data_IF_879942734951
#
_entry.id   IF_879942734951
#
_cell.length_a   1.000
_cell.length_b   1.000
_cell.length_c   1.000
_cell.angle_alpha   90.00
_cell.angle_beta   90.00
_cell.angle_gamma   90.00
#
_symmetry.space_group_name_H-M   'P 1'
#
loop_
_entity.id
_entity.type
_entity.pdbx_description
1 polymer ?
#
# COMPACT_ATOMS: atom_id res chain seq x y z
N UNK A 1 1.37 -9.00 4.89
CA UNK A 1 1.16 -7.87 5.41
C UNK A 1 2.83 -7.83 6.60
N UNK A 2 3.49 -8.69 6.63
CA UNK A 2 4.62 -8.28 7.14
C UNK A 2 5.55 -6.89 6.84
N UNK A 3 5.87 -6.86 5.55
CA UNK A 3 6.27 -6.38 4.66
C UNK A 3 6.69 -4.48 5.44
N UNK A 4 5.19 -4.23 5.80
CA UNK A 4 5.01 -3.04 6.17
C UNK A 4 5.36 -2.70 7.91
N UNK A 5 5.25 -3.89 8.94
CA UNK A 5 5.91 -3.10 9.88
C UNK A 5 7.66 -3.51 10.12
N UNK A 6 7.46 -4.99 9.16
CA UNK A 6 9.27 -4.57 9.28
C UNK A 6 10.38 -3.88 8.46
N UNK A 7 9.91 -3.30 7.57
CA UNK A 7 10.57 -2.20 6.50
C UNK A 7 9.77 -1.10 6.25
N UNK A 8 8.65 -0.52 6.48
CA UNK A 8 7.97 0.48 6.23
C UNK A 8 7.77 1.71 7.09
N UNK A 9 7.56 1.07 8.74
CA UNK A 9 7.12 1.46 9.41
C UNK A 9 8.20 2.43 10.36
N UNK A 10 7.82 3.67 10.63
CA UNK A 10 8.94 4.60 11.17
C UNK A 10 9.77 4.21 12.48
N UNK A 11 10.97 4.52 12.65
CA UNK A 11 11.21 4.00 14.07
C UNK A 11 10.71 5.15 14.94
N UNK A 12 10.67 4.89 16.42
CA UNK A 12 9.38 5.43 17.19
C UNK A 12 8.51 5.42 17.50
N UNK A 13 7.80 4.41 16.46
CA UNK A 13 6.03 3.91 16.08
C UNK A 13 6.40 3.07 17.35
N UNK A 14 4.61 3.14 17.67
CA UNK A 14 4.20 2.12 18.81
C UNK A 14 2.90 0.94 17.72
N UNK A 15 3.36 -0.33 17.44
CA UNK A 15 2.57 -0.99 16.80
C UNK A 15 2.05 -1.92 18.07
N UNK A 16 0.73 -2.49 18.00
CA UNK A 16 -0.18 -3.40 18.40
C UNK A 16 -0.66 -4.03 16.72
N UNK A 17 -1.14 -5.45 17.15
CA UNK A 17 -1.65 -6.27 15.96
C UNK A 17 -2.75 -6.64 16.91
N UNK A 18 -4.18 -6.85 16.18
CA UNK A 18 -5.26 -7.06 16.35
C UNK A 18 -6.12 -7.95 14.99
N UNK A 19 -6.20 -9.30 15.52
CA UNK A 19 -6.83 -9.98 14.80
C UNK A 19 -8.45 -9.86 15.53
N UNK A 20 -9.59 -10.06 14.11
CA UNK A 20 -10.72 -10.47 14.32
C UNK A 20 -11.45 -11.16 13.62
N UNK A 21 -12.57 -12.10 13.98
CA UNK A 21 -13.40 -13.61 13.25
C UNK A 21 -14.61 -12.63 14.01
N UNK A 22 -15.19 -14.02 14.35
CA UNK A 22 -16.42 -13.97 15.08
C UNK A 22 -16.00 -13.12 16.33
N UNK A 23 -14.71 -13.21 16.90
CA UNK A 23 -14.28 -12.31 18.24
C UNK A 23 -12.68 -11.85 18.04
N UNK A 24 -12.67 -10.88 18.52
CA UNK A 24 -11.09 -10.15 18.14
C UNK A 24 -10.49 -10.75 19.39
N UNK A 25 -9.15 -10.37 18.98
CA UNK A 25 -7.67 -11.06 19.73
C UNK A 25 -6.32 -10.51 19.29
N UNK A 26 -6.00 -9.53 20.09
CA UNK A 26 -5.08 -9.44 19.92
C UNK A 26 -3.45 -10.16 19.88
N UNK A 27 -2.76 -10.16 19.02
CA UNK A 27 -2.05 -11.29 18.64
C UNK A 27 -0.23 -10.30 18.71
N UNK A 28 -0.39 -9.38 19.12
CA UNK A 28 0.83 -8.23 19.19
C UNK A 28 0.20 -7.04 20.39
N UNK A 29 1.02 -7.31 21.37
CA UNK A 29 0.71 -5.86 22.06
C UNK A 29 1.18 -4.70 21.41
N UNK A 30 1.29 -3.79 22.08
CA UNK A 30 1.55 -2.42 21.63
C UNK A 30 2.82 -2.23 21.98
N UNK A 31 3.51 -2.41 20.74
CA UNK A 31 5.31 -2.63 20.91
C UNK A 31 5.93 -1.62 20.23
N UNK A 32 6.79 -0.74 21.45
CA UNK A 32 8.09 0.41 21.02
C UNK A 32 8.96 -0.16 19.72
N UNK A 33 8.81 0.34 17.97
CA UNK A 33 9.71 0.04 17.54
C UNK A 33 10.84 1.05 17.28
N UNK A 34 12.22 0.69 18.01
CA UNK A 34 13.03 1.71 18.29
C UNK A 34 14.06 2.32 17.14
N UNK A 35 14.14 1.56 16.40
CA UNK A 35 14.92 1.65 15.09
C UNK A 35 14.83 0.39 13.87
N UNK A 36 15.48 0.65 12.66
CA UNK A 36 15.32 -0.08 11.85
C UNK A 36 15.59 -1.57 12.01
N UNK A 37 16.67 -1.85 13.00
CA UNK A 37 17.46 -3.06 13.13
C UNK A 37 16.64 -3.72 14.24
N UNK A 38 15.78 -3.04 14.60
CA UNK A 38 14.96 -3.54 16.23
C UNK A 38 14.78 -4.90 15.87
N UNK A 39 14.81 -5.80 17.05
CA UNK A 39 14.15 -7.53 16.84
C UNK A 39 12.56 -7.34 17.07
N UNK A 40 12.32 -6.21 17.69
CA UNK A 40 10.16 -6.56 17.93
C UNK A 40 10.10 -5.90 16.29
N UNK A 41 10.48 -5.33 15.56
CA UNK A 41 9.83 -5.46 13.87
C UNK A 41 9.92 -6.58 13.49
N UNK A 42 10.66 -7.72 13.69
CA UNK A 42 10.35 -9.16 13.38
C UNK A 42 9.36 -10.08 14.56
N UNK A 43 9.34 -9.39 15.67
CA UNK A 43 8.81 -9.74 16.76
C UNK A 43 7.13 -9.87 16.05
N UNK A 44 6.56 -8.17 15.81
CA UNK A 44 5.43 -8.00 15.34
C UNK A 44 4.79 -8.18 14.20
N UNK A 45 6.13 -8.23 13.35
CA UNK A 45 6.15 -9.04 11.72
C UNK A 45 5.44 -10.85 11.93
N UNK A 46 6.14 -11.20 12.70
CA UNK A 46 5.68 -12.74 12.69
C UNK A 46 4.25 -12.70 13.48
N UNK A 47 3.82 -12.21 14.06
CA UNK A 47 2.52 -12.28 14.61
C UNK A 47 1.25 -12.01 13.81
N UNK A 48 1.82 -11.67 12.65
CA UNK A 48 0.58 -11.17 11.83
C UNK A 48 -0.14 -12.30 10.83
N UNK A 49 -1.49 -12.52 10.74
CA UNK A 49 -2.33 -13.65 10.23
C UNK A 49 -1.11 -13.87 8.49
N UNK A 50 -1.29 -14.93 8.31
CA UNK A 50 -0.71 -15.39 7.18
C UNK A 50 -2.11 -15.89 6.06
N UNK A 51 -2.91 -16.28 6.85
CA UNK A 51 -4.18 -16.32 6.18
C UNK A 51 -5.19 -15.70 6.34
N UNK A 52 -6.11 -15.49 4.91
CA UNK A 52 -7.68 -15.14 5.71
C UNK A 52 -7.99 -15.50 6.33
N UNK A 53 -9.34 -15.41 7.24
CA UNK A 53 -10.16 -15.61 8.55
C UNK A 53 -11.07 -16.80 7.27
N UNK A 54 -11.42 -17.82 7.53
CA UNK A 54 -12.51 -18.90 6.94
C UNK A 54 -13.52 -19.06 7.87
N UNK A 55 -14.12 -18.04 8.50
CA UNK A 55 -14.91 -17.66 9.50
C UNK A 55 -16.29 -17.28 8.30
N UNK A 56 -17.57 -17.15 7.84
CA UNK A 56 -18.43 -16.70 6.95
C UNK A 56 -18.21 -15.05 7.21
N UNK A 57 -18.61 -14.19 6.30
CA UNK A 57 -18.71 -13.21 6.20
C UNK A 57 -19.75 -12.56 7.29
N UNK A 58 -20.63 -13.19 6.89
CA UNK A 58 -22.07 -12.67 8.50
C UNK A 58 -21.67 -13.12 9.91
N UNK A 59 -21.00 -13.68 9.96
CA UNK A 59 -20.11 -13.87 11.80
C UNK A 59 -18.98 -13.16 11.60
N UNK A 60 -18.55 -12.10 11.12
CA UNK A 60 -17.05 -11.21 11.05
C UNK A 60 -17.46 -10.68 11.52
N UNK A 61 -16.88 -9.95 13.16
CA UNK A 61 -17.15 -8.48 13.77
C UNK A 61 -16.25 -7.39 13.72
N UNK A 62 -16.48 -6.41 12.57
CA UNK A 62 -15.70 -5.57 12.77
C UNK A 62 -15.80 -4.37 13.93
N UNK A 63 -16.72 -4.31 14.86
CA UNK A 63 -16.61 -3.90 15.65
C UNK A 63 -16.06 -4.14 17.00
N UNK A 64 -16.07 -5.28 17.13
CA UNK A 64 -15.18 -6.29 18.22
C UNK A 64 -13.35 -6.02 18.05
N UNK A 65 -13.28 -6.13 16.34
CA UNK A 65 -11.68 -5.93 16.19
C UNK A 65 -11.27 -4.35 16.73
N UNK A 66 -12.30 -2.98 15.98
CA UNK A 66 -11.99 -1.79 16.63
C UNK A 66 -12.09 -1.73 18.29
N UNK A 67 -13.22 -2.26 19.06
CA UNK A 67 -13.03 -2.36 20.18
C UNK A 67 -11.61 -3.04 20.87
N UNK A 68 -11.56 -3.87 20.09
CA UNK A 68 -10.00 -4.42 20.69
C UNK A 68 -9.06 -3.92 20.72
N UNK A 69 -8.84 -3.01 19.36
CA UNK A 69 -7.82 -2.21 18.98
C UNK A 69 -7.53 -0.78 20.14
N UNK A 70 -8.80 -0.30 20.28
CA UNK A 70 -9.02 0.42 21.36
C UNK A 70 -8.71 0.49 22.82
N UNK A 71 -9.09 -0.76 22.97
CA UNK A 71 -8.32 -1.68 24.50
C UNK A 71 -6.85 -1.84 24.32
N UNK A 72 -6.27 -2.04 23.36
CA UNK A 72 -4.68 -2.10 23.33
C UNK A 72 -4.07 -0.88 23.27
N UNK A 73 -4.97 -0.02 22.62
CA UNK A 73 -4.31 1.53 22.61
C UNK A 73 -4.58 2.10 24.07
N UNK A 74 -5.28 1.63 24.71
CA UNK A 74 -5.38 2.00 26.26
C UNK A 74 -4.59 1.03 27.32
N UNK A 75 -3.79 0.27 26.88
CA UNK A 75 -3.27 -0.72 27.81
C UNK A 75 -1.45 0.70 27.82
N UNK A 76 -1.24 1.36 26.77
CA UNK A 76 -0.33 2.02 26.82
C UNK A 76 -0.74 3.62 27.80
N UNK A 77 0.27 3.87 28.50
CA UNK A 77 0.49 5.21 29.24
C UNK A 77 -0.07 6.34 28.75
N UNK A 78 -0.12 6.35 26.75
CA UNK A 78 -0.29 7.74 26.58
C UNK A 78 -2.12 7.41 25.78
N UNK A 79 -2.23 6.37 26.01
CA UNK A 79 -3.80 5.94 25.55
C UNK A 79 -4.08 6.01 24.10
N UNK A 80 -5.54 5.67 24.00
CA UNK A 80 -5.86 5.95 21.96
C UNK A 80 -5.88 7.46 21.77
N UNK A 81 -5.97 8.27 22.11
CA UNK A 81 -6.00 9.98 21.98
C UNK A 81 -5.00 10.31 20.54
N UNK A 82 -5.67 10.41 19.54
CA UNK A 82 -4.48 10.95 18.30
C UNK A 82 -4.29 9.32 17.56
N UNK A 83 -5.00 8.05 17.89
CA UNK A 83 -4.25 7.08 17.56
C UNK A 83 -4.56 6.88 16.14
N UNK A 84 -3.85 6.13 15.19
CA UNK A 84 -4.61 5.92 13.94
C UNK A 84 -4.62 4.29 13.85
N UNK A 85 -5.70 3.43 13.67
CA UNK A 85 -6.18 2.69 12.99
C UNK A 85 -6.17 1.94 11.99
N UNK A 86 -4.93 1.29 11.19
CA UNK A 86 -5.54 0.52 9.62
C UNK A 86 -6.42 -0.80 9.77
N UNK A 87 -7.67 -0.62 9.04
CA UNK A 87 -8.68 -1.73 9.35
C UNK A 87 -8.70 -2.08 8.02
N UNK A 88 -8.06 -3.39 7.94
CA UNK A 88 -7.53 -4.80 6.76
C UNK A 88 -8.99 -5.54 6.62
N UNK A 89 -9.93 -5.02 5.61
CA UNK A 89 -10.39 -5.97 5.88
C UNK A 89 -11.31 -6.30 4.51
N UNK A 90 -11.92 -7.75 4.18
CA UNK A 90 -12.50 -8.07 2.38
C UNK A 90 -13.84 -6.97 2.24
N UNK A 91 -14.62 -6.25 2.83
CA UNK A 91 -15.57 -5.48 2.84
C UNK A 91 -17.06 -6.47 2.19
N UNK A 92 -16.75 -7.60 2.52
CA UNK A 92 -17.70 -8.34 1.72
C UNK A 92 -18.94 -8.27 1.86
N UNK A 93 -20.25 -7.29 1.99
CA UNK A 93 -21.33 -7.20 2.42
C UNK A 93 -21.64 -5.80 3.88
N UNK A 94 -22.23 -5.06 3.44
CA UNK A 94 -22.62 -3.52 3.58
C UNK A 94 -22.51 -4.15 5.49
N UNK A 95 -21.18 -3.42 6.20
CA UNK A 95 -21.61 -3.69 7.69
C UNK A 95 -23.04 -2.64 7.96
N UNK A 96 -23.59 -3.08 8.86
CA UNK A 96 -24.87 -3.05 9.41
C UNK A 96 -24.78 -1.33 9.58
N UNK A 97 -25.41 -0.85 9.44
CA UNK A 97 -25.49 0.55 9.80
C UNK A 97 -25.44 1.00 11.31
N UNK A 98 -26.13 -0.05 11.91
CA UNK A 98 -26.10 0.43 13.61
C UNK A 98 -24.48 0.08 13.89
N UNK A 99 -23.89 -0.73 13.60
CA UNK A 99 -22.55 -1.03 13.41
C UNK A 99 -21.59 0.34 13.47
N UNK A 100 -21.41 0.60 12.37
CA UNK A 100 -21.03 1.87 11.53
C UNK A 100 -20.88 2.66 12.02
N UNK A 101 -22.12 3.17 13.16
CA UNK A 101 -22.59 4.19 13.90
C UNK A 101 -22.08 4.13 14.92
N UNK A 102 -21.94 3.14 15.76
CA UNK A 102 -21.22 2.65 16.89
C UNK A 102 -19.54 2.75 16.97
N UNK A 103 -19.66 2.15 16.03
CA UNK A 103 -17.84 2.51 15.28
C UNK A 103 -17.51 4.00 15.31
N UNK A 104 -17.86 4.80 15.10
CA UNK A 104 -18.04 6.53 14.87
C UNK A 104 -17.98 7.13 15.64
N UNK A 105 -19.00 6.50 17.05
CA UNK A 105 -18.83 7.14 18.21
C UNK A 105 -17.85 6.63 19.14
N UNK A 106 -17.02 5.41 18.88
CA UNK A 106 -16.27 5.11 20.00
C UNK A 106 -15.01 5.69 19.18
N UNK A 107 -14.79 6.13 17.76
CA UNK A 107 -13.55 6.34 17.08
C UNK A 107 -13.47 8.43 17.85
N UNK A 108 -14.64 9.04 17.60
CA UNK A 108 -15.12 10.39 17.89
C UNK A 108 -14.53 10.67 19.49
N UNK A 109 -14.71 9.38 20.39
CA UNK A 109 -14.11 9.42 22.05
C UNK A 109 -12.95 9.60 22.09
N UNK A 110 -12.01 9.40 20.98
CA UNK A 110 -10.87 8.85 21.26
C UNK A 110 -9.85 9.67 19.79
N UNK A 111 -10.84 10.56 19.26
CA UNK A 111 -9.65 11.41 18.07
C UNK A 111 -9.02 10.36 17.13
N UNK A 112 -9.92 9.20 16.90
CA UNK A 112 -9.32 8.22 16.34
C UNK A 112 -8.94 7.91 14.67
N UNK A 113 -8.28 8.27 13.52
CA UNK A 113 -8.04 8.20 12.60
C UNK A 113 -8.35 6.76 12.07
N UNK A 114 -9.23 6.32 10.88
CA UNK A 114 -9.55 5.01 10.67
C UNK A 114 -9.16 4.84 9.46
N UNK A 115 -7.90 4.63 8.74
CA UNK A 115 -7.61 3.93 7.25
C UNK A 115 -8.23 2.61 7.14
N UNK A 116 -8.83 2.78 6.23
CA UNK A 116 -9.34 1.21 5.48
C UNK A 116 -8.94 0.82 3.98
N UNK A 117 -8.43 -0.82 4.54
CA UNK A 117 -7.69 -1.11 2.76
C UNK A 117 -8.64 -2.47 2.96
N UNK A 118 -9.32 -2.55 1.63
CA UNK A 118 -10.44 -3.90 1.48
C UNK A 118 -9.50 -4.41 0.74
N UNK A 119 -9.30 -5.59 1.20
CA UNK A 119 -8.38 -6.98 0.79
C UNK A 119 -8.92 -8.34 1.01
N UNK A 120 -8.83 -9.21 -0.28
CA UNK A 120 -9.27 -8.46 -1.45
C UNK A 120 -10.92 -8.37 -1.95
N UNK A 121 -10.93 -7.30 -2.72
CA UNK A 121 -12.59 -6.60 -3.26
C UNK A 121 -12.47 -7.82 -4.22
N UNK A 122 -13.59 -8.84 -4.12
CA UNK A 122 -14.45 -9.56 -5.14
C UNK A 122 -15.28 -8.68 -5.08
N UNK A 123 -15.62 -8.57 -6.65
CA UNK A 123 -16.39 -8.15 -7.23
C UNK A 123 -17.30 -8.98 -8.20
N UNK A 124 -18.74 -9.23 -8.21
CA UNK A 124 -19.46 -10.29 -8.67
C UNK A 124 -20.15 -10.19 -9.80
N UNK A 125 -20.50 -10.74 -10.95
CA UNK A 125 -21.09 -10.47 -12.10
C UNK A 125 -22.20 -10.39 -11.62
N UNK A 126 -23.22 -9.44 -12.11
CA UNK A 126 -24.61 -9.38 -11.75
C UNK A 126 -24.87 -8.64 -10.53
N UNK A 127 -24.16 -8.93 -9.38
CA UNK A 127 -23.68 -8.21 -7.98
C UNK A 127 -23.87 -6.77 -8.15
N UNK A 128 -24.79 -6.00 -7.41
CA UNK A 128 -24.40 -4.83 -7.08
C UNK A 128 -23.10 -4.75 -6.69
N UNK A 129 -22.18 -3.49 -7.55
CA UNK A 129 -21.07 -3.00 -6.87
C UNK A 129 -20.78 -3.10 -5.71
N UNK A 130 -19.97 -3.83 -4.64
CA UNK A 130 -19.66 -4.16 -3.40
C UNK A 130 -19.99 -2.60 -2.47
N UNK A 131 -20.87 -2.01 -1.99
CA UNK A 131 -20.76 -1.08 -1.07
C UNK A 131 -20.79 -2.18 0.47
N UNK A 132 -19.68 -1.73 0.71
CA UNK A 132 -19.03 -2.22 2.00
C UNK A 132 -19.46 -1.22 3.66
N UNK A 133 -19.90 -0.27 3.05
CA UNK A 133 -21.09 0.88 4.41
C UNK A 133 -19.70 1.32 4.92
N UNK A 134 -18.30 1.61 5.00
CA UNK A 134 -17.43 1.51 5.79
C UNK A 134 -17.30 3.43 5.56
N UNK A 135 -17.23 4.13 4.84
CA UNK A 135 -17.50 5.34 3.89
C UNK A 135 -17.89 6.47 5.15
N UNK A 136 -19.43 6.28 5.47
CA UNK A 136 -19.24 7.01 6.65
C UNK A 136 -18.36 7.10 7.74
N UNK A 137 -17.51 6.00 8.32
CA UNK A 137 -16.90 5.72 9.04
C UNK A 137 -15.72 6.04 8.86
N UNK A 138 -15.38 6.11 7.82
CA UNK A 138 -13.63 7.04 7.44
C UNK A 138 -13.95 8.51 6.71
N UNK A 139 -15.11 8.93 6.45
CA UNK A 139 -15.23 10.22 6.10
C UNK A 139 -15.64 10.80 7.80
N UNK A 140 -16.26 10.56 8.71
CA UNK A 140 -16.03 10.73 10.03
C UNK A 140 -14.57 10.98 11.09
N UNK A 141 -14.06 10.08 10.40
CA UNK A 141 -12.57 10.18 11.55
C UNK A 141 -11.54 10.36 10.21
N UNK A 142 -11.59 11.24 9.29
CA UNK A 142 -10.80 11.74 8.06
C UNK A 142 -9.52 11.09 7.68
N UNK A 143 -10.72 9.83 7.47
CA UNK A 143 -9.08 8.30 7.15
C UNK A 143 -9.31 8.48 5.59
N UNK A 144 -8.84 7.27 5.04
CA UNK A 144 -8.94 6.89 3.74
C UNK A 144 -9.26 5.73 3.63
N UNK A 145 -9.94 5.10 2.32
CA UNK A 145 -10.14 4.29 1.71
C UNK A 145 -9.45 3.54 0.62
N UNK A 146 -8.09 2.30 0.98
CA UNK A 146 -7.73 2.13 0.09
C UNK A 146 -8.78 0.40 -0.61
N UNK A 147 -8.54 0.04 -1.72
CA UNK A 147 -8.84 -0.70 -2.47
C UNK A 147 -8.17 -1.68 -2.94
N UNK A 148 -8.10 -2.78 -2.89
CA UNK A 148 -6.98 -4.46 -3.47
C UNK A 148 -8.03 -5.04 -4.46
N UNK A 149 -8.19 -4.63 -5.74
CA UNK A 149 -8.61 -6.16 -6.43
C UNK A 149 -8.66 -7.24 -6.23
N UNK A 150 -9.70 -8.13 -6.54
CA UNK A 150 -9.10 -9.93 -6.46
C UNK A 150 -8.56 -9.91 -8.45
N UNK A 151 -7.60 -10.46 -7.95
CA UNK A 151 -6.89 -10.89 -9.77
C UNK A 151 -6.57 -12.37 -9.41
N UNK A 152 -6.89 -13.06 -8.73
CA UNK A 152 -6.05 -14.39 -8.52
C UNK A 152 -6.63 -15.16 -9.11
N UNK A 153 -6.34 -16.83 -10.01
CA UNK A 153 -6.64 -17.65 -10.42
C UNK A 153 -6.74 -18.42 -10.32
N UNK A 154 -8.12 -19.81 -10.15
CA UNK A 154 -8.07 -21.15 -9.38
C UNK A 154 -8.21 -20.08 -7.33
N UNK A 155 -6.76 -20.89 -6.87
CA UNK A 155 -6.45 -20.74 -5.94
C UNK A 155 -5.88 -19.73 -5.64
N UNK A 156 -4.35 -19.17 -6.48
CA UNK A 156 -3.15 -18.93 -6.27
C UNK A 156 -3.91 -17.16 -6.68
N UNK A 157 -3.49 -16.60 -5.24
CA UNK A 157 -3.32 -15.23 -5.91
C UNK A 157 -1.76 -14.97 -6.79
N UNK A 158 -2.36 -13.73 -7.09
CA UNK A 158 -1.34 -12.57 -7.83
C UNK A 158 0.14 -12.18 -7.25
N UNK A 159 1.11 -12.06 -7.42
CA UNK A 159 2.43 -11.02 -6.32
C UNK A 159 1.59 -9.67 -6.95
N UNK A 160 1.37 -9.10 -7.76
CA UNK A 160 1.55 -7.87 -7.71
C UNK A 160 -0.28 -7.73 -6.88
N UNK A 161 -0.90 -8.34 -6.47
CA UNK A 161 -2.20 -8.13 -5.12
C UNK A 161 -1.48 -7.99 -3.81
N UNK A 162 -0.34 -8.73 -3.99
CA UNK A 162 0.12 -8.42 -2.37
C UNK A 162 1.01 -7.22 -2.29
N UNK A 163 1.83 -7.09 -3.38
CA UNK A 163 2.35 -5.68 -3.46
C UNK A 163 1.57 -4.71 -3.44
N UNK A 164 0.36 -4.29 -4.39
CA UNK A 164 -0.45 -3.79 -3.84
C UNK A 164 -1.38 -3.26 -2.58
N UNK A 165 -1.52 -4.53 -1.57
CA UNK A 165 -2.19 -4.21 -0.53
C UNK A 165 -0.80 -4.04 0.23
N UNK A 166 0.86 -4.03 0.18
CA UNK A 166 1.67 -3.51 1.34
C UNK A 166 1.53 -2.01 0.87
N UNK A 167 1.21 -1.61 -0.56
CA UNK A 167 1.58 0.09 -0.62
C UNK A 167 -0.01 0.36 -0.26
N UNK A 168 -0.87 -0.13 0.19
CA UNK A 168 -2.04 0.41 0.67
C UNK A 168 -1.43 0.47 2.12
N UNK A 169 -0.99 -0.27 2.56
CA UNK A 169 -0.61 -0.25 3.81
C UNK A 169 0.67 1.19 3.91
N UNK A 170 1.71 0.83 3.32
CA UNK A 170 2.60 1.86 3.31
C UNK A 170 2.15 3.60 3.29
N UNK A 171 0.68 3.57 2.07
CA UNK A 171 0.35 4.55 2.35
C UNK A 171 -0.36 5.22 3.23
N UNK A 172 -1.15 4.06 3.91
CA UNK A 172 -2.10 4.25 5.05
C UNK A 172 -1.01 4.61 6.49
N UNK A 173 0.23 4.33 5.86
CA UNK A 173 1.42 4.77 7.42
C UNK A 173 1.87 6.18 6.85
N UNK A 174 2.33 6.52 5.84
CA UNK A 174 3.14 7.74 5.59
C UNK A 174 2.05 8.45 5.56
N UNK A 175 0.98 8.60 5.74
CA UNK A 175 -0.05 9.92 5.73
C UNK A 175 -0.52 9.96 7.32
N UNK A 176 0.34 8.99 8.00
CA UNK A 176 -0.15 9.34 10.11
C UNK A 176 1.42 9.78 10.49
N UNK A 177 2.23 9.19 9.65
CA UNK A 177 3.68 9.22 10.18
C UNK A 177 4.01 11.07 9.96
N UNK A 178 4.43 11.61 10.91
CA UNK A 178 5.16 13.26 10.70
C UNK A 178 6.08 12.79 9.68
N UNK A 179 5.81 14.09 8.68
CA UNK A 179 6.88 14.48 8.05
C UNK A 179 8.38 14.05 8.35
N UNK A 180 9.10 13.16 8.65
CA UNK A 180 10.50 13.01 9.27
C UNK A 180 11.39 12.70 8.48
N UNK A 181 12.76 12.99 8.04
CA UNK A 181 13.70 12.68 7.52
C UNK A 181 14.29 11.15 7.66
N UNK A 182 12.85 10.31 7.92
CA UNK A 182 13.54 8.97 7.67
C UNK A 182 11.98 7.92 7.35
N UNK A 183 11.21 8.93 6.73
CA UNK A 183 10.15 8.23 6.08
C UNK A 183 10.60 7.55 4.96
N UNK A 184 10.12 6.09 4.92
CA UNK A 184 10.06 5.10 3.45
C UNK A 184 9.47 5.60 3.20
N UNK A 185 10.00 6.11 1.73
CA UNK A 185 8.85 6.49 0.06
C UNK A 185 9.69 5.19 -0.78
N UNK A 186 8.17 5.22 -1.81
CA UNK A 186 8.30 4.32 -3.27
C UNK A 186 9.03 5.33 -4.16
N UNK A 187 10.00 5.12 -4.80
CA UNK A 187 10.76 5.53 -5.87
C UNK A 187 9.94 5.16 -6.84
N UNK A 188 10.44 3.80 -7.16
CA UNK A 188 10.26 2.94 -8.25
C UNK A 188 9.13 1.58 -8.15
N UNK A 189 8.03 1.39 -8.79
CA UNK A 189 7.09 -0.11 -9.11
C UNK A 189 6.98 -0.33 -10.62
N UNK A 190 7.41 -1.91 -10.70
CA UNK A 190 6.73 -2.29 -12.00
C UNK A 190 6.45 -3.33 -11.74
N UNK A 191 5.52 -3.95 -12.94
CA UNK A 191 5.02 -5.32 -12.93
C UNK A 191 5.24 -5.75 -14.32
N UNK A 192 6.11 -7.47 -13.96
CA UNK A 192 6.49 -7.96 -15.12
C UNK A 192 5.93 -9.32 -15.03
N UNK A 193 4.97 -9.66 -16.11
CA UNK A 193 4.37 -10.86 -16.14
C UNK A 193 5.22 -11.85 -16.84
N UNK A 194 4.91 -13.16 -16.42
CA UNK A 194 5.90 -14.46 -16.45
C UNK A 194 5.01 -15.29 -17.76
N UNK A 195 5.97 -16.07 -18.38
CA UNK A 195 5.62 -16.75 -19.51
C UNK A 195 6.11 -15.27 -20.80
N UNK A 196 6.62 -14.36 -20.73
CA UNK A 196 6.38 -13.20 -21.97
C UNK A 196 7.97 -13.26 -21.97
N UNK A 197 8.76 -13.09 -21.07
CA UNK A 197 10.33 -12.38 -21.25
C UNK A 197 11.32 -13.10 -21.07
N UNK A 198 12.04 -13.47 -20.71
CA UNK A 198 13.42 -13.99 -19.76
C UNK A 198 14.06 -13.45 -19.14
N UNK A 199 13.68 -11.31 -19.63
CA UNK A 199 14.59 -10.75 -18.57
C UNK A 199 13.39 -9.74 -18.25
N UNK A 200 13.38 -8.96 -17.32
CA UNK A 200 12.46 -8.03 -16.60
C UNK A 200 13.54 -6.68 -16.47
N UNK A 201 13.92 -6.03 -17.70
CA UNK A 201 13.93 -4.61 -17.30
C UNK A 201 13.70 -3.40 -17.24
N UNK A 202 14.36 -2.91 -16.57
CA UNK A 202 13.56 -1.12 -16.30
C UNK A 202 14.79 -0.16 -15.59
N UNK A 203 14.26 0.95 -15.26
CA UNK A 203 15.41 1.76 -14.78
C UNK A 203 14.39 2.80 -13.71
N UNK A 204 15.36 3.48 -12.65
CA UNK A 204 14.72 4.23 -11.44
C UNK A 204 15.99 5.35 -11.56
N UNK A 205 15.43 6.37 -10.65
CA UNK A 205 16.40 7.82 -10.75
C UNK A 205 15.89 8.06 -8.89
N UNK A 206 17.28 8.47 -8.49
CA UNK A 206 17.33 8.96 -6.97
C UNK A 206 17.90 10.28 -6.91
N UNK A 207 17.46 11.24 -6.45
CA UNK A 207 17.47 12.39 -5.96
C UNK A 207 18.08 13.10 -5.01
N UNK A 208 19.01 14.07 -4.63
CA UNK A 208 19.39 14.95 -3.36
C UNK A 208 17.96 14.79 -2.11
N UNK A 209 16.99 14.46 -2.58
CA UNK A 209 15.87 14.97 -1.93
C UNK A 209 15.95 13.18 -0.87
N UNK A 210 16.45 12.21 -1.46
CA UNK A 210 16.11 10.94 -0.33
C UNK A 210 17.89 10.65 0.31
N UNK A 211 17.87 10.17 0.71
CA UNK A 211 18.30 9.40 1.75
C UNK A 211 19.47 8.69 1.32
N UNK A 212 21.07 8.65 1.73
CA UNK A 212 21.83 7.86 1.05
C UNK A 212 21.59 6.35 0.77
N UNK A 213 20.82 5.64 1.29
CA UNK A 213 20.16 4.48 1.16
C UNK A 213 19.21 4.28 0.36
N UNK A 214 18.78 3.07 -0.47
CA UNK A 214 17.86 3.08 -1.13
C UNK A 214 17.79 1.56 -1.25
N UNK A 215 16.55 0.69 -1.40
CA UNK A 215 16.17 -0.90 -1.47
C UNK A 215 15.72 -1.02 -2.73
N UNK A 216 16.50 -1.56 -3.18
CA UNK A 216 16.00 -2.60 -4.81
C UNK A 216 14.94 -3.99 -4.37
N UNK A 217 14.28 -4.29 -4.50
CA UNK A 217 13.05 -5.20 -4.03
C UNK A 217 12.83 -6.07 -5.05
N UNK A 218 12.63 -7.24 -5.24
CA UNK A 218 12.06 -8.20 -6.43
C UNK A 218 10.94 -9.07 -5.46
N UNK A 219 9.41 -8.94 -5.70
CA UNK A 219 8.75 -9.77 -5.20
C UNK A 219 8.35 -10.53 -6.46
N UNK A 220 8.09 -12.41 -5.44
CA UNK A 220 7.71 -13.38 -5.90
C UNK A 220 6.87 -14.18 -5.76
N UNK A 221 6.30 -15.49 -6.56
CA UNK A 221 5.30 -16.33 -6.05
C UNK A 221 6.18 -17.21 -5.03
N UNK A 222 7.19 -18.02 -6.49
CA UNK A 222 7.97 -18.94 -6.36
C UNK A 222 9.43 -18.75 -6.24
N UNK A 223 10.28 -18.94 -5.02
CA UNK A 223 11.54 -18.09 -5.08
C UNK A 223 12.26 -18.87 -6.60
N UNK A 224 11.78 -19.99 -7.08
CA UNK A 224 12.50 -20.47 -8.71
C UNK A 224 11.75 -20.03 -9.42
N UNK A 225 11.05 -18.78 -9.34
CA UNK A 225 10.68 -17.88 -10.32
C UNK A 225 11.38 -16.52 -11.02
N UNK A 226 12.52 -16.57 -9.88
CA UNK A 226 13.93 -15.11 -9.98
C UNK A 226 14.80 -15.96 -10.00
N UNK A 227 15.47 -15.31 -11.60
CA UNK A 227 16.76 -15.91 -11.43
C UNK A 227 17.84 -15.57 -10.35
N UNK A 228 19.47 -16.09 -10.49
CA UNK A 228 20.22 -16.38 -9.81
C UNK A 228 20.90 -14.59 -9.25
N UNK A 229 20.59 -13.76 -10.51
CA UNK A 229 21.64 -12.63 -10.55
C UNK A 229 20.55 -11.97 -11.03
N UNK A 230 20.61 -10.64 -9.77
CA UNK A 230 19.69 -9.10 -10.07
C UNK A 230 20.97 -9.15 -10.84
N UNK A 231 20.79 -7.62 -12.02
CA UNK A 231 22.25 -6.83 -12.45
C UNK A 231 21.81 -5.53 -12.62
N UNK A 232 22.72 -4.89 -11.72
CA UNK A 232 22.35 -2.99 -11.40
C UNK A 232 22.78 -2.39 -12.19
N UNK A 233 22.76 -1.34 -12.98
CA UNK A 233 24.16 -0.64 -13.44
C UNK A 233 23.83 1.27 -12.56
N UNK A 234 24.45 1.08 -11.91
CA UNK A 234 24.48 2.62 -11.19
C UNK A 234 25.06 3.70 -12.56
N UNK A 235 24.39 5.17 -11.96
CA UNK A 235 24.80 6.15 -12.88
C UNK A 235 26.20 6.66 -13.19
N UNK A 236 27.16 6.20 -12.74
CA UNK A 236 28.37 6.18 -12.96
C UNK A 236 28.91 5.18 -14.20
N UNK A 237 28.00 4.27 -14.60
CA UNK A 237 27.93 3.03 -15.04
C UNK A 237 28.42 2.04 -14.46
N UNK A 238 29.04 2.10 -13.41
CA UNK A 238 29.24 0.94 -12.25
C UNK A 238 27.97 -0.55 -12.65
N UNK A 239 28.59 -1.53 -13.15
CA UNK A 239 27.67 -2.49 -12.77
C UNK A 239 27.90 -3.13 -11.49
N UNK A 240 26.93 -3.67 -10.32
CA UNK A 240 26.95 -4.74 -9.51
C UNK A 240 25.97 -5.59 -10.18
N UNK A 241 26.88 -6.85 -9.92
CA UNK A 241 25.93 -8.10 -9.76
C UNK A 241 25.37 -8.38 -8.66
N UNK A 242 24.64 -8.93 -8.34
CA UNK A 242 23.73 -9.18 -6.72
C UNK A 242 24.10 -10.34 -6.30
N UNK A 243 24.72 -11.38 -7.17
CA UNK A 243 25.01 -12.63 -6.53
C UNK A 243 25.29 -12.90 -5.20
N UNK A 244 26.58 -11.90 -4.39
CA UNK A 244 26.68 -11.25 -3.15
C UNK A 244 26.15 -10.46 -1.73
N UNK A 245 25.46 -9.67 -2.69
CA UNK A 245 25.27 -8.76 -2.29
C UNK A 245 23.15 -8.98 -1.78
N UNK A 246 22.35 -9.60 -2.22
CA UNK A 246 21.32 -10.13 -2.38
C UNK A 246 20.93 -10.71 -0.78
N UNK A 247 19.80 -10.56 -0.30
CA UNK A 247 18.98 -11.21 0.53
C UNK A 247 17.77 -11.26 0.52
N UNK A 248 17.50 -12.84 0.61
CA UNK A 248 15.89 -12.94 1.07
C UNK A 248 15.06 -13.21 2.33
N UNK A 249 13.55 -12.67 2.00
CA UNK A 249 13.33 -12.82 3.04
C UNK A 249 11.71 -13.40 2.36
N UNK A 250 11.78 -14.90 3.02
CA UNK A 250 10.93 -16.19 1.96
C UNK A 250 9.51 -15.50 2.85
N UNK A 251 9.69 -14.63 4.06
CA UNK A 251 7.99 -14.78 4.75
C UNK A 251 7.48 -13.41 4.15
N UNK A 252 7.87 -12.59 3.04
CA UNK A 252 7.68 -11.67 2.51
C UNK A 252 7.35 -12.04 0.66
N UNK A 253 8.14 -12.77 0.62
CA UNK A 253 8.58 -13.48 -0.97
C UNK A 253 9.30 -12.38 -1.32
N UNK A 254 10.19 -12.02 -1.17
CA UNK A 254 11.19 -10.72 -1.49
C UNK A 254 12.61 -11.13 -1.79
N UNK A 255 13.31 -10.73 -2.76
CA UNK A 255 15.15 -10.56 -2.49
C UNK A 255 15.15 -9.37 -2.98
N UNK A 256 15.93 -8.89 -1.76
CA UNK A 256 16.34 -7.35 -1.84
C UNK A 256 17.54 -7.24 -1.91
N UNK A 257 18.37 -6.13 -2.26
CA UNK A 257 19.75 -5.20 -2.41
C UNK A 257 19.55 -3.98 -1.80
N UNK A 258 20.51 -3.59 -0.82
CA UNK A 258 20.70 -2.58 -0.14
C UNK A 258 21.46 -1.94 -1.09
N UNK A 259 21.49 -0.69 -1.34
CA UNK A 259 21.74 0.17 -2.21
C UNK A 259 22.75 1.04 -1.07
N UNK A 260 23.78 1.39 -0.06
CA UNK A 260 24.28 1.49 0.42
C UNK A 260 25.25 2.98 -0.29
N UNK A 261 24.90 4.26 0.08
CA UNK A 261 25.64 5.43 -0.39
C UNK A 261 25.13 5.25 -1.87
N UNK A 262 23.90 5.10 -2.34
CA UNK A 262 23.41 5.16 -3.40
C UNK A 262 23.95 6.22 -4.28
N UNK A 263 24.23 6.48 -5.48
CA UNK A 263 24.73 7.50 -6.54
C UNK A 263 23.48 8.55 -6.89
N UNK A 264 22.90 9.48 -7.04
CA UNK A 264 22.50 10.35 -7.68
C UNK A 264 22.05 9.46 -9.06
N UNK A 265 20.93 10.07 -9.76
CA UNK A 265 20.86 9.81 -10.86
C UNK A 265 20.13 8.58 -11.55
N UNK A 266 20.09 8.17 -12.53
CA UNK A 266 19.68 7.32 -13.54
C UNK A 266 20.31 5.74 -13.32
N UNK A 267 19.40 5.03 -12.54
CA UNK A 267 20.41 3.49 -11.92
C UNK A 267 19.11 2.63 -13.21
N UNK A 268 19.68 1.97 -14.23
CA UNK A 268 19.22 0.97 -14.74
C UNK A 268 19.36 -0.72 -13.91
N UNK A 269 18.40 -1.96 -14.19
CA UNK A 269 18.41 -2.59 -13.45
C UNK A 269 17.79 -3.86 -14.65
N UNK A 270 18.07 -5.23 -14.86
CA UNK A 270 17.96 -6.31 -15.52
C UNK A 270 18.03 -7.72 -14.63
N UNK A 271 16.25 -8.18 -14.51
CA UNK A 271 16.52 -9.17 -13.92
C UNK A 271 15.95 -10.76 -14.21
N UNK A 272 16.52 -11.79 -14.07
CA UNK A 272 15.80 -13.08 -15.22
C UNK A 272 14.64 -13.33 -14.65
N UNK A 273 13.87 -13.43 -15.22
CA UNK A 273 12.18 -13.94 -15.31
C UNK A 273 11.95 -15.30 -15.39
N UNK A 274 11.80 -16.13 -14.61
CA UNK A 274 11.57 -17.50 -15.01
C UNK A 274 9.80 -17.83 -14.33
N UNK A 275 9.10 -16.98 -14.06
CA UNK A 275 7.59 -16.91 -13.69
C UNK A 275 7.05 -17.38 -14.87
N UNK A 276 6.55 -18.42 -14.73
CA UNK A 276 4.99 -19.08 -15.43
C UNK A 276 3.94 -17.71 -16.14
N UNK A 277 3.31 -18.34 -16.76
CA UNK A 277 2.65 -17.43 -17.54
C UNK A 277 1.19 -17.04 -16.31
N UNK A 278 1.19 -17.84 -15.65
CA UNK A 278 -0.04 -17.65 -14.05
C UNK A 278 0.25 -16.58 -12.86
N UNK A 279 1.63 -16.46 -13.16
CA UNK A 279 2.67 -15.85 -12.38
C UNK A 279 3.53 -14.73 -12.80
N UNK A 280 4.04 -13.70 -12.12
CA UNK A 280 5.18 -12.36 -12.54
C UNK A 280 5.99 -12.23 -11.44
N UNK A 281 6.85 -11.45 -11.63
CA UNK A 281 7.51 -10.62 -10.85
C UNK A 281 7.44 -9.46 -10.79
N UNK A 282 7.47 -8.54 -9.57
CA UNK A 282 7.63 -7.25 -9.10
C UNK A 282 8.58 -6.39 -8.66
N UNK A 283 9.02 -6.00 -9.29
CA UNK A 283 9.88 -4.50 -8.76
C UNK A 283 9.45 -3.36 -8.20
N UNK A 284 10.02 -3.19 -6.84
CA UNK A 284 10.00 -1.85 -6.48
C UNK A 284 11.41 -1.26 -5.78
N UNK A 285 11.29 -0.11 -5.78
CA UNK A 285 12.77 0.72 -5.36
C UNK A 285 12.15 1.51 -4.19
N UNK A 286 12.73 1.38 -3.03
CA UNK A 286 12.39 2.27 -1.91
C UNK A 286 13.43 2.93 -1.47
N UNK A 287 13.22 4.08 -1.00
CA UNK A 287 14.29 5.01 -0.23
C UNK A 287 13.45 5.82 0.70
N UNK A 288 14.62 6.01 2.18
CA UNK A 288 14.05 7.29 2.97
C UNK A 288 14.31 8.37 2.73
N UNK A 289 13.38 9.54 3.24
CA UNK A 289 13.81 11.16 3.06
C UNK A 289 14.63 11.05 3.90
N UNK A 290 15.58 12.19 3.37
CA UNK A 290 16.94 12.87 4.06
C UNK A 290 16.07 14.43 4.49
N UNK A 291 15.10 14.98 4.25
CA UNK A 291 14.79 15.97 4.46
C UNK A 291 13.05 15.92 3.95
N UNK A 292 12.23 17.12 4.77
CA UNK A 292 10.74 17.14 4.64
C UNK A 292 11.07 17.96 3.65
N UNK A 293 11.74 18.91 2.40
CA UNK A 293 11.64 19.13 1.39
C UNK A 293 11.93 17.78 0.01
N UNK A 294 10.91 17.43 -0.15
CA UNK A 294 10.61 16.19 -1.26
C UNK A 294 9.46 16.44 -2.31
N UNK A 295 9.55 15.64 -3.35
CA UNK A 295 8.78 15.26 -4.22
C UNK A 295 7.46 15.07 -3.01
N UNK A 296 6.39 16.09 -3.38
CA UNK A 296 4.58 15.53 -2.63
C UNK A 296 3.74 15.89 -4.33
N UNK A 297 3.28 14.31 -4.57
CA UNK A 297 1.92 14.95 -5.18
C UNK A 297 0.69 14.47 -4.53
N UNK A 298 -0.57 15.45 -4.63
CA UNK A 298 -1.98 15.26 -4.26
C UNK A 298 -2.65 15.17 -5.25
N UNK A 299 -3.97 13.91 -5.00
CA UNK A 299 -4.90 14.21 -6.13
C UNK A 299 -6.07 14.28 -5.31
N UNK A 300 -7.17 15.31 -5.83
CA UNK A 300 -8.44 14.90 -5.98
C UNK A 300 -9.81 14.83 -6.77
N UNK A 301 -10.32 15.08 -6.48
CA UNK A 301 -11.86 14.85 -7.40
C UNK A 301 -12.75 16.32 -7.71
N UNK A 302 -13.69 17.02 -7.62
CA UNK A 302 -14.33 17.82 -8.16
C UNK A 302 -15.79 17.02 -7.11
N UNK A 303 -15.96 16.04 -6.85
CA UNK A 303 -16.91 15.84 -5.84
C UNK A 303 -17.11 15.20 -4.53
N UNK A 304 -15.35 15.11 -4.65
CA UNK A 304 -14.96 15.18 -2.74
C UNK A 304 -15.55 13.62 -2.81
N UNK A 305 -15.84 13.55 -1.15
CA UNK A 305 -16.51 12.48 -0.51
C UNK A 305 -18.24 12.18 -1.19
N UNK A 306 -18.73 13.18 -2.14
CA UNK A 306 -19.77 12.56 -2.79
C UNK A 306 -20.47 12.05 -3.38
N UNK A 307 -21.28 10.42 -3.39
CA UNK A 307 -21.76 9.80 -4.22
C UNK A 307 -22.42 10.70 -5.51
N UNK A 308 -21.53 10.09 -6.62
CA UNK A 308 -22.34 10.53 -8.14
C UNK A 308 -22.68 9.88 -8.72
N UNK A 309 -23.63 10.28 -9.44
CA UNK A 309 -24.12 9.49 -10.40
C UNK A 309 -23.30 9.66 -11.89
N UNK A 310 -22.10 8.61 -11.83
CA UNK A 310 -20.79 8.08 -12.90
C UNK A 310 -21.74 8.07 -14.19
N UNK A 311 -23.55 7.89 -14.51
CA UNK A 311 -23.59 7.73 -15.96
C UNK A 311 -24.32 9.20 -16.22
N UNK A 312 -23.75 10.09 -15.67
CA UNK A 312 -24.72 11.51 -15.94
C UNK A 312 -23.59 12.45 -16.57
N UNK A 313 -24.10 12.32 -18.10
CA UNK A 313 -22.70 13.25 -18.91
C UNK A 313 -22.92 14.63 -18.91
N UNK A 314 -23.47 14.87 -17.65
CA UNK A 314 -23.78 16.82 -17.86
C UNK A 314 -23.04 17.01 -16.52
N UNK A 315 -22.70 16.28 -15.63
CA UNK A 315 -22.12 16.31 -14.61
C UNK A 315 -20.71 15.65 -13.95
N UNK A 316 -19.94 15.72 -15.19
CA UNK A 316 -18.72 14.69 -15.37
C UNK A 316 -17.66 14.85 -13.92
N UNK A 317 -17.48 14.21 -13.54
CA UNK A 317 -16.17 14.38 -12.13
C UNK A 317 -14.90 14.91 -13.30
N UNK A 318 -14.29 15.84 -12.46
CA UNK A 318 -12.56 16.44 -12.63
C UNK A 318 -11.75 16.08 -11.73
N UNK A 319 -10.48 15.34 -12.44
CA UNK A 319 -9.19 14.85 -11.72
C UNK A 319 -8.35 16.34 -11.63
N UNK A 320 -8.21 16.11 -10.24
CA UNK A 320 -7.01 17.53 -10.24
C UNK A 320 -5.92 16.67 -9.20
N UNK A 321 -4.73 17.34 -9.80
CA UNK A 321 -3.63 17.13 -9.56
C UNK A 321 -2.67 18.24 -8.56
N UNK A 322 -2.07 18.04 -8.27
CA UNK A 322 -0.31 18.90 -7.22
C UNK A 322 0.25 18.26 -7.27
N UNK A 323 1.75 19.06 -8.24
CA UNK A 323 3.04 18.34 -7.81
C UNK A 323 3.48 19.64 -7.16
N UNK A 324 4.50 19.14 -6.44
CA UNK A 324 4.91 19.97 -5.23
C UNK A 324 6.72 19.35 -4.87
N UNK A 325 7.49 20.28 -4.93
CA UNK A 325 8.86 20.06 -4.45
C UNK A 325 8.82 20.67 -3.42
N UNK A 326 8.74 20.48 -2.19
CA UNK A 326 8.58 21.47 -0.63
C UNK A 326 7.23 22.16 -1.19
N UNK A 327 7.26 23.73 -0.83
CA UNK A 327 6.28 24.50 -1.39
C UNK A 327 6.14 24.93 -2.50
N UNK A 328 7.28 24.71 -3.68
CA UNK A 328 7.63 25.27 -4.73
C UNK A 328 6.68 24.18 -5.93
N UNK A 329 6.03 25.00 -7.11
CA UNK A 329 5.50 23.86 -8.16
C UNK A 329 6.42 23.25 -8.89
N UNK A 330 5.54 22.23 -9.41
CA UNK A 330 7.01 21.30 -10.43
C UNK A 330 5.76 21.22 -11.22
N UNK A 331 6.79 22.46 -12.55
CA UNK A 331 6.31 22.92 -13.72
C UNK A 331 6.77 21.66 -14.96
N UNK A 332 6.03 21.38 -15.90
CA UNK A 332 6.10 20.67 -16.30
C UNK A 332 6.07 18.77 -15.79
N UNK A 333 5.69 18.79 -14.92
CA UNK A 333 5.37 17.24 -14.70
C UNK A 333 4.63 16.80 -15.41
N UNK A 334 5.11 15.12 -15.85
CA UNK A 334 4.33 14.32 -16.64
C UNK A 334 3.68 13.69 -15.29
N UNK A 335 1.77 14.32 -14.98
CA UNK A 335 1.08 13.32 -13.88
C UNK A 335 0.52 12.20 -14.83
N UNK A 336 0.31 11.04 -14.53
CA UNK A 336 -0.62 10.07 -14.87
C UNK A 336 -1.63 9.43 -13.99
N UNK A 337 -2.93 9.71 -14.18
CA UNK A 337 -4.22 9.19 -12.92
C UNK A 337 -4.25 8.10 -13.54
N UNK A 338 -3.96 6.62 -12.27
CA UNK A 338 -4.36 5.65 -12.68
C UNK A 338 -6.20 5.63 -12.54
N UNK A 339 -7.31 5.32 -13.06
CA UNK A 339 -8.72 4.71 -12.50
C UNK A 339 -9.11 3.74 -12.59
N UNK A 340 -9.21 3.11 -11.39
CA UNK A 340 -9.75 1.64 -11.41
C UNK A 340 -11.29 1.46 -11.57
N UNK A 341 -11.90 1.33 -12.24
CA UNK A 341 -13.37 1.13 -12.33
C UNK A 341 -13.31 -0.06 -11.40
N UNK A 342 -14.86 -0.51 -10.09
CA UNK A 342 -15.16 -0.89 -10.00
C UNK A 342 -16.22 -2.01 -10.18
N UNK A 343 -16.31 -3.22 -9.98
CA UNK A 343 -17.18 -3.89 -11.01
C UNK A 343 -16.53 -4.98 -11.68
N UNK A 344 -17.42 -5.98 -12.75
CA UNK A 344 -17.41 -6.92 -13.49
C UNK A 344 -17.53 -6.28 -15.21
N UNK A 345 -16.93 -6.29 -16.03
CA UNK A 345 -17.34 -6.06 -17.65
C UNK A 345 -18.36 -7.52 -17.87
N UNK A 346 -18.89 -7.20 -18.95
CA UNK A 346 -19.83 -8.41 -19.41
C UNK A 346 -18.91 -9.71 -19.38
N UNK A 347 -17.92 -10.11 -19.24
CA UNK A 347 -17.50 -11.16 -19.30
C UNK A 347 -17.29 -11.75 -18.20
N UNK A 348 -17.37 -11.10 -16.97
CA UNK A 348 -17.47 -10.80 -15.07
C UNK A 348 -16.20 -11.09 -14.91
N UNK A 349 -15.51 -10.57 -15.71
CA UNK A 349 -13.95 -9.86 -15.24
C UNK A 349 -13.87 -8.32 -14.80
N UNK A 350 -13.21 -8.45 -14.29
CA UNK A 350 -12.51 -6.70 -13.58
C UNK A 350 -12.38 -6.12 -14.76
N UNK A 351 -12.72 -4.65 -14.73
CA UNK A 351 -12.03 -3.91 -15.61
C UNK A 351 -10.78 -3.49 -15.70
N UNK A 352 -10.56 -2.96 -16.81
CA UNK A 352 -9.05 -2.91 -16.66
C UNK A 352 -8.83 -1.22 -16.39
N UNK A 353 -7.45 -1.21 -15.68
CA UNK A 353 -7.09 -0.18 -15.28
C UNK A 353 -7.29 1.21 -16.47
N UNK A 354 -7.66 2.16 -16.19
CA UNK A 354 -7.38 3.58 -17.37
C UNK A 354 -6.24 4.19 -16.73
N UNK A 355 -4.99 4.75 -17.48
CA UNK A 355 -4.27 6.04 -17.48
C UNK A 355 -5.07 7.24 -18.53
N UNK A 356 -4.56 8.21 -17.36
CA UNK A 356 -5.29 9.47 -18.05
C UNK A 356 -4.13 10.36 -17.95
N UNK A 357 -3.16 10.81 -18.77
CA UNK A 357 -2.20 11.94 -18.78
C UNK A 357 -2.86 13.33 -18.02
N UNK A 358 -3.13 13.94 -17.07
CA UNK A 358 -3.43 14.97 -16.88
C UNK A 358 -2.70 16.08 -17.19
N UNK A 359 -3.29 17.44 -17.58
CA UNK A 359 -2.52 18.40 -18.03
C UNK A 359 -2.34 19.59 -17.29
N UNK A 360 -1.23 19.72 -17.40
CA UNK A 360 -0.55 20.98 -16.45
C UNK A 360 -0.38 22.01 -17.65
N UNK A 361 -0.54 23.50 -17.52
CA UNK A 361 -0.79 24.64 -18.73
C UNK A 361 -0.44 25.70 -17.79
N UNK A 362 0.66 25.98 -16.77
CA UNK A 362 1.69 26.24 -15.70
C UNK A 362 0.25 27.43 -15.03
N UNK A 363 -0.91 27.13 -15.41
CA UNK A 363 -2.14 28.40 -14.44
C UNK A 363 -2.71 27.34 -13.17
N UNK A 364 -2.20 26.14 -13.12
CA UNK A 364 -3.26 24.92 -12.93
C UNK A 364 -4.46 24.33 -13.94
N UNK A 365 -4.13 23.09 -14.45
CA UNK A 365 -5.44 22.80 -15.47
C UNK A 365 -6.80 22.72 -14.79
N UNK A 366 -8.23 22.94 -16.11
CA UNK A 366 -9.06 22.80 -15.71
C UNK A 366 -9.56 21.36 -16.02
#
# INVERSE_FOLDING_TARGET
MRRVVVYDVPDGAHIGVVTFRSVASTVAPLTYIESEDSDMRQRVGSSLPRNPSTVPESQKCLLCGLQEAVRVLDEDNKGADGATIILVTTGSGPAPRREVDEMITLSAQRNLRIEVVLYPLTERRGAASASHGLEPLVEATHGTLHTVMDEGVGNDSKVKMMVALMDALLAAVQRNAPPSSSSTVLVHSADYPGGIASMSDGSFALDSSLGPDARFSVYYYDLNHVGNIIQLTAPSGHMIASVNVQEEDGDVNMIFVNLEKAERGLWAYSVENRADSHQGLYVQVTAKRNSSSGLNVRLWTSSGSRTINSSDPSSPVRLYAEVKMGVAPVMKARVVAKLQRLGTNTTGSNYRPIYLDLWDNGIGGK
#
